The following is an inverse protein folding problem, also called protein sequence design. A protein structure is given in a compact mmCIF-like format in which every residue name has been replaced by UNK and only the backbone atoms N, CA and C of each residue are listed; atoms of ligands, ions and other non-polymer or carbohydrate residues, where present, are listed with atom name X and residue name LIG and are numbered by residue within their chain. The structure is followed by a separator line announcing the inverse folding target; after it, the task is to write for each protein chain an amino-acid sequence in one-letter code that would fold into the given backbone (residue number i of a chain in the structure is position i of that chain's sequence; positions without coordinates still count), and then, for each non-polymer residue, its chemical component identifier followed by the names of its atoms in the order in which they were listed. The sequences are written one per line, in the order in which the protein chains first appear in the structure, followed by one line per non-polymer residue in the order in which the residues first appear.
data_IF_155822770114
#
_entry.id   IF_155822770114
#
_cell.length_a   1.000
_cell.length_b   1.000
_cell.length_c   1.000
_cell.angle_alpha   90.00
_cell.angle_beta   90.00
_cell.angle_gamma   90.00
#
_symmetry.space_group_name_H-M   'P 1'
#
loop_
_entity.id
_entity.type
_entity.pdbx_description
1 polymer ?
#
# COMPACT_ATOMS: atom_id res chain seq x y z
N UNK A 1 3.71 5.15 12.50
CA UNK A 1 3.10 4.43 11.79
C UNK A 1 3.84 3.14 11.85
N UNK A 2 5.23 3.20 12.27
CA UNK A 2 5.87 1.23 12.38
C UNK A 2 5.82 1.34 13.98
N UNK A 3 6.09 -0.07 14.62
CA UNK A 3 6.96 0.09 15.90
C UNK A 3 7.84 -0.87 15.70
N UNK A 4 8.57 -1.45 16.57
CA UNK A 4 9.39 -2.73 17.10
C UNK A 4 8.59 -4.05 17.12
N UNK A 5 9.01 -5.37 16.29
CA UNK A 5 7.91 -6.13 16.00
C UNK A 5 8.97 -7.59 16.79
N UNK A 6 8.02 -8.38 16.82
CA UNK A 6 8.53 -9.53 17.92
C UNK A 6 7.58 -10.56 16.33
N UNK A 7 7.33 -10.75 15.64
CA UNK A 7 6.35 -10.98 14.54
C UNK A 7 7.95 -12.47 14.02
N UNK A 8 7.00 -13.66 13.85
CA UNK A 8 8.01 -14.64 13.31
C UNK A 8 8.17 -14.18 11.70
N UNK A 9 7.31 -13.55 11.21
CA UNK A 9 7.47 -12.85 9.98
C UNK A 9 8.58 -11.41 9.68
N UNK A 10 8.90 -11.93 8.40
CA UNK A 10 10.36 -10.73 7.78
C UNK A 10 10.08 -10.98 6.41
N UNK A 11 9.83 -9.14 6.28
CA UNK A 11 10.13 -8.81 4.41
C UNK A 11 11.25 -8.32 4.77
N UNK A 12 11.89 -8.07 3.20
CA UNK A 12 13.38 -7.56 3.36
C UNK A 12 12.95 -6.34 2.84
N UNK A 13 13.83 -5.33 3.47
CA UNK A 13 13.76 -3.72 3.55
C UNK A 13 14.69 -3.03 2.74
N UNK A 14 14.66 -2.56 1.13
CA UNK A 14 15.88 -1.99 0.68
C UNK A 14 15.88 -0.39 0.14
N UNK A 15 16.01 0.09 -0.68
CA UNK A 15 16.14 1.63 -1.06
C UNK A 15 16.38 1.74 -2.25
N UNK A 16 15.95 2.37 -3.38
CA UNK A 16 15.52 2.47 -4.47
C UNK A 16 15.82 3.63 -4.68
N UNK A 17 16.65 4.62 -5.58
CA UNK A 17 16.67 5.74 -6.02
C UNK A 17 15.59 6.25 -7.04
N UNK A 18 15.00 7.26 -6.59
CA UNK A 18 14.18 7.71 -7.80
C UNK A 18 14.78 8.82 -8.50
N UNK A 19 14.00 8.67 -9.96
CA UNK A 19 14.75 9.82 -10.91
C UNK A 19 15.11 11.14 -10.70
N UNK A 20 14.43 11.63 -9.31
CA UNK A 20 14.84 12.96 -9.05
C UNK A 20 15.60 12.91 -7.59
N UNK A 21 16.29 12.15 -7.66
CA UNK A 21 17.39 11.95 -6.93
C UNK A 21 17.34 11.54 -5.52
N UNK A 22 15.79 11.27 -5.14
CA UNK A 22 15.14 10.78 -3.67
C UNK A 22 15.34 9.86 -3.70
N UNK A 23 15.95 9.02 -2.24
CA UNK A 23 15.35 7.75 -1.74
C UNK A 23 13.66 7.43 -1.73
N UNK A 24 13.67 6.00 -1.83
CA UNK A 24 12.49 5.45 -1.97
C UNK A 24 12.83 3.77 -0.75
N UNK A 25 12.06 4.14 -0.10
CA UNK A 25 12.20 2.60 1.16
C UNK A 25 11.16 1.89 0.18
N UNK A 26 11.39 0.38 0.13
CA UNK A 26 11.05 -0.52 -0.91
C UNK A 26 10.65 -1.78 0.17
N UNK A 27 9.50 -2.57 0.20
CA UNK A 27 9.26 -3.72 1.37
C UNK A 27 9.27 -4.79 0.10
N UNK A 28 9.96 -5.81 0.48
CA UNK A 28 9.87 -7.08 -1.02
C UNK A 28 8.49 -7.88 -0.12
N UNK A 29 7.79 -7.56 -0.34
CA UNK A 29 6.42 -8.49 0.17
C UNK A 29 5.70 -9.67 -0.57
N UNK A 30 6.96 -9.68 -1.54
CA UNK A 30 6.37 -10.91 -2.78
C UNK A 30 5.79 -12.50 -2.19
N UNK A 31 6.36 -12.56 -1.09
CA UNK A 31 6.47 -13.88 -0.24
C UNK A 31 4.70 -13.72 0.32
N UNK A 32 4.34 -12.79 0.97
CA UNK A 32 3.22 -12.29 1.76
C UNK A 32 2.00 -12.41 0.68
N UNK A 33 2.79 -11.60 -0.19
CA UNK A 33 1.30 -11.21 -1.61
C UNK A 33 1.27 -12.52 -2.29
N UNK A 34 1.68 -13.39 -2.30
CA UNK A 34 1.58 -14.91 -2.91
C UNK A 34 1.04 -15.27 -2.30
N UNK A 35 1.03 -15.45 -0.74
CA UNK A 35 -0.13 -16.03 0.29
C UNK A 35 -1.05 -15.43 0.76
N UNK A 36 -1.55 -14.25 -0.10
CA UNK A 36 -2.63 -13.45 0.54
C UNK A 36 -3.48 -13.83 -0.90
N UNK A 37 -4.87 -13.81 -0.28
CA UNK A 37 -6.05 -14.02 -0.99
C UNK A 37 -6.36 -12.34 -2.01
N UNK A 38 -6.51 -12.83 -3.29
CA UNK A 38 -7.01 -11.79 -3.98
C UNK A 38 -8.11 -10.75 -3.68
N UNK A 39 -7.99 -9.01 -3.43
CA UNK A 39 -9.37 -9.13 -3.11
C UNK A 39 -9.95 -8.77 -4.28
N UNK A 40 -11.23 -9.25 -4.28
CA UNK A 40 -12.06 -9.37 -5.44
C UNK A 40 -12.68 -8.06 -5.81
N UNK A 41 -12.79 -6.97 -5.54
CA UNK A 41 -12.76 -5.51 -5.50
C UNK A 41 -12.96 -5.23 -7.11
N UNK A 42 -13.74 -4.98 -7.79
CA UNK A 42 -13.83 -4.60 -9.01
C UNK A 42 -13.25 -2.83 -9.13
N UNK A 43 -11.87 -2.81 -9.78
CA UNK A 43 -11.53 -1.43 -9.85
C UNK A 43 -12.50 -0.68 -11.20
N UNK A 44 -12.49 0.57 -11.00
CA UNK A 44 -14.00 0.76 -12.60
C UNK A 44 -12.05 0.91 -13.42
N UNK A 45 -12.90 0.45 -15.16
CA UNK A 45 -12.08 0.82 -15.65
C UNK A 45 -11.76 2.50 -15.94
N UNK A 46 -11.07 2.43 -16.58
CA UNK A 46 -10.72 3.95 -16.46
C UNK A 46 -11.65 4.78 -17.88
N UNK A 47 -12.00 3.90 -19.00
CA UNK A 47 -13.02 3.94 -19.74
C UNK A 47 -14.97 4.07 -19.57
N UNK A 48 -14.90 3.54 -18.50
CA UNK A 48 -15.64 3.65 -17.48
C UNK A 48 -16.24 5.19 -16.91
N UNK A 49 -14.90 5.50 -16.13
CA UNK A 49 -15.01 6.52 -15.41
C UNK A 49 -15.02 7.91 -16.77
N UNK A 50 -14.28 7.49 -17.63
CA UNK A 50 -14.67 8.75 -18.50
C UNK A 50 -16.66 8.86 -18.96
N UNK A 51 -16.89 7.70 -19.62
CA UNK A 51 -18.21 8.04 -19.56
C UNK A 51 -19.10 8.33 -18.57
N UNK A 52 -18.88 7.97 -17.26
CA UNK A 52 -19.86 8.86 -16.55
C UNK A 52 -19.35 10.49 -16.50
N UNK A 53 -18.39 10.96 -17.23
CA UNK A 53 -17.83 12.50 -17.07
C UNK A 53 -18.26 13.02 -18.22
N UNK A 54 -19.32 12.48 -19.29
CA UNK A 54 -19.51 13.07 -20.52
C UNK A 54 -20.50 13.88 -20.26
N UNK A 55 -19.88 15.37 -21.17
CA UNK A 55 -21.27 16.15 -21.26
C UNK A 55 -20.77 17.17 -19.79
N UNK A 56 -20.03 16.79 -18.96
CA UNK A 56 -19.65 17.56 -17.95
C UNK A 56 -18.55 19.10 -18.45
N UNK A 57 -18.56 19.95 -17.91
CA UNK A 57 -17.67 21.29 -18.60
C UNK A 57 -16.83 21.83 -17.54
N UNK A 58 -16.85 21.47 -16.11
CA UNK A 58 -15.98 21.93 -15.36
C UNK A 58 -15.25 20.62 -14.63
N UNK A 59 -14.08 20.10 -14.12
CA UNK A 59 -13.44 19.18 -13.77
C UNK A 59 -12.54 19.58 -12.25
N UNK A 60 -12.56 19.10 -11.55
CA UNK A 60 -11.50 18.86 -10.42
C UNK A 60 -10.92 17.51 -10.09
N UNK A 61 -9.69 17.62 -9.77
CA UNK A 61 -9.12 16.38 -8.99
C UNK A 61 -8.24 16.81 -8.03
N UNK A 62 -8.21 15.94 -6.98
CA UNK A 62 -8.00 15.77 -5.84
C UNK A 62 -6.96 14.41 -5.70
N UNK A 63 -6.12 14.52 -5.02
CA UNK A 63 -5.06 13.76 -4.87
C UNK A 63 -4.93 13.35 -3.50
N UNK A 64 -4.91 12.18 -2.36
CA UNK A 64 -4.76 12.08 -1.37
C UNK A 64 -3.32 11.89 -1.26
N UNK A 65 -2.05 12.36 -0.73
CA UNK A 65 -0.33 12.30 -0.56
C UNK A 65 -0.60 11.15 0.50
N UNK A 66 -0.03 10.50 -0.37
CA UNK A 66 0.61 8.96 1.02
C UNK A 66 -0.70 8.41 1.36
N UNK A 67 -1.48 8.43 0.67
CA UNK A 67 -3.21 7.65 1.34
C UNK A 67 -2.98 6.60 1.40
N UNK A 68 -2.36 5.60 1.73
CA UNK A 68 -2.18 4.13 1.95
C UNK A 68 -1.86 4.43 3.06
N UNK A 69 -0.91 5.29 3.58
CA UNK A 69 -0.33 5.03 4.70
C UNK A 69 -0.80 5.79 6.16
N UNK A 70 -2.19 6.51 5.48
CA UNK A 70 -3.23 6.99 6.38
C UNK A 70 -4.18 6.11 6.48
N UNK A 71 -4.64 4.63 6.25
CA UNK A 71 -5.27 3.58 6.22
C UNK A 71 -4.68 3.01 7.54
N UNK A 72 -5.16 2.63 8.67
CA UNK A 72 -4.85 1.66 9.89
C UNK A 72 -4.93 0.15 9.30
N UNK A 73 -3.64 -0.40 9.56
CA UNK A 73 -4.15 -2.36 9.81
C UNK A 73 -4.88 -3.02 10.45
N UNK A 74 -5.10 -3.88 9.68
CA UNK A 74 -6.39 -4.45 11.32
C UNK A 74 -4.90 -5.29 12.27
N UNK A 75 -5.84 -5.05 13.47
CA UNK A 75 -5.12 -5.90 14.19
C UNK A 75 -3.57 -6.89 14.35
N UNK A 76 -4.50 -8.15 13.86
CA UNK A 76 -4.69 -9.23 13.56
C UNK A 76 -3.56 -8.95 12.17
N UNK A 77 -3.43 -8.48 11.27
CA UNK A 77 -2.60 -8.55 10.45
C UNK A 77 -1.05 -7.89 10.52
N UNK A 78 -1.09 -6.83 11.23
CA UNK A 78 0.16 -6.15 11.29
C UNK A 78 1.52 -6.31 11.73
N UNK A 79 1.32 -8.01 12.25
CA UNK A 79 2.77 -8.86 12.49
C UNK A 79 3.00 -9.68 11.19
N UNK A 80 1.78 -9.53 10.09
CA UNK A 80 2.41 -10.00 8.69
C UNK A 80 3.20 -9.17 7.76
N UNK A 81 3.31 -7.63 8.16
CA UNK A 81 4.23 -6.42 7.55
C UNK A 81 4.98 -6.20 8.14
N UNK A 82 5.42 -7.00 9.03
CA UNK A 82 7.16 -6.98 9.52
C UNK A 82 7.90 -6.78 8.48
N UNK A 83 8.65 -6.31 8.97
CA UNK A 83 9.65 -6.10 7.69
C UNK A 83 11.52 -5.97 8.57
N UNK A 84 12.69 -6.04 8.34
CA UNK A 84 13.77 -6.00 8.57
C UNK A 84 14.25 -5.16 7.68
N UNK A 85 15.05 -4.40 8.60
CA UNK A 85 16.27 -3.37 7.76
C UNK A 85 17.55 -3.89 7.56
N UNK A 86 18.47 -3.09 7.54
CA UNK A 86 19.74 -3.55 6.57
C UNK A 86 20.37 -4.18 7.90
N UNK A 87 20.17 -3.44 9.10
CA UNK A 87 20.73 -3.05 10.77
C UNK A 87 20.34 -4.57 11.78
N UNK A 88 19.63 -5.59 11.03
CA UNK A 88 19.03 -6.49 11.62
C UNK A 88 17.44 -6.36 12.58
N UNK A 89 17.32 -4.98 12.62
CA UNK A 89 15.82 -4.45 13.44
C UNK A 89 14.77 -5.05 12.37
N UNK A 90 14.15 -5.39 13.30
CA UNK A 90 12.83 -5.83 12.93
C UNK A 90 11.47 -4.80 12.91
N UNK A 91 10.99 -4.60 12.23
CA UNK A 91 9.80 -3.26 12.31
C UNK A 91 8.23 -3.78 11.82
N UNK A 92 7.41 -3.36 11.97
CA UNK A 92 5.76 -3.74 11.80
C UNK A 92 5.40 -2.50 11.57
N UNK A 93 3.96 -2.91 10.60
CA UNK A 93 3.28 -1.41 10.27
C UNK A 93 1.88 -1.58 10.82
N UNK A 94 1.46 -0.39 11.01
CA UNK A 94 0.16 -0.14 12.01
C UNK A 94 -0.58 0.42 10.99
N UNK A 95 0.10 1.09 9.30
CA UNK A 95 -0.63 1.72 8.61
C UNK A 95 -0.33 0.97 7.56
N UNK A 96 -1.53 1.03 6.53
CA UNK A 96 -1.04 -0.03 5.27
C UNK A 96 0.14 0.54 4.37
N UNK A 97 1.38 -0.27 4.06
CA UNK A 97 2.30 -0.05 3.60
C UNK A 97 2.48 -0.27 1.94
N UNK A 98 3.34 0.68 1.37
CA UNK A 98 3.32 0.15 0.08
C UNK A 98 3.81 -1.16 -0.45
N UNK A 99 2.88 -1.58 -1.49
CA UNK A 99 3.85 -3.28 -1.75
C UNK A 99 2.96 -4.47 -1.45
N UNK A 100 1.57 -4.03 -0.31
CA UNK A 100 0.83 -5.20 -0.33
C UNK A 100 -0.42 -5.16 -1.75
N UNK A 101 -0.02 -6.53 -2.15
CA UNK A 101 -1.19 -6.32 -3.15
C UNK A 101 -2.42 -5.91 -3.25
N UNK A 102 -3.15 -6.40 -1.91
CA UNK A 102 -4.37 -5.73 -1.84
C UNK A 102 -4.57 -4.33 -1.52
N UNK A 103 -3.21 -3.16 -1.20
CA UNK A 103 -3.43 -1.81 -0.78
C UNK A 103 -4.41 -1.50 -1.78
N UNK A 104 -4.35 -1.44 -3.16
CA UNK A 104 -5.05 -0.64 -3.93
C UNK A 104 -6.77 -0.62 -3.72
N UNK A 105 -7.00 -2.29 -3.97
CA UNK A 105 -8.20 -2.25 -4.28
C UNK A 105 -9.46 -2.01 -2.20
N UNK A 106 -8.38 -1.66 -1.37
CA UNK A 106 -8.63 -1.56 0.09
C UNK A 106 -8.94 -0.22 0.10
N UNK A 107 -7.83 0.80 -0.62
CA UNK A 107 -8.37 1.60 -0.74
C UNK A 107 -9.76 2.43 -1.71
N UNK A 108 -9.75 1.80 -2.73
CA UNK A 108 -10.48 1.81 -3.54
C UNK A 108 -12.11 1.81 -2.49
N UNK A 109 -12.63 0.69 -1.90
CA UNK A 109 -13.29 0.53 -1.56
C UNK A 109 -13.48 1.53 0.12
N UNK A 110 -12.71 2.27 0.14
CA UNK A 110 -12.81 3.18 0.72
C UNK A 110 -13.29 4.62 0.32
N UNK A 111 -12.83 4.78 -1.02
CA UNK A 111 -13.20 6.09 -1.78
C UNK A 111 -14.34 6.21 -2.73
N UNK A 112 -14.69 5.35 -3.07
CA UNK A 112 -15.84 4.71 -3.94
C UNK A 112 -17.38 4.43 -2.98
#
# INVERSE_FOLDING_TARGET
MVRESKSPHSSPTFCVRKPNGKWRMVHAFNKLNAATIPASTPIPRKDGLQNNMAGCTVFSALDMVDGYYQLLMRESDIPLTAVSTPSGMLWEWLVMPQGLSNAPATFNRLVT
#
